data_IF_246286552502
#
_entry.id   IF_246286552502
#
_cell.length_a   1.000
_cell.length_b   1.000
_cell.length_c   1.000
_cell.angle_alpha   90.00
_cell.angle_beta   90.00
_cell.angle_gamma   90.00
#
_symmetry.space_group_name_H-M   'P 1'
#
loop_
_entity.id
_entity.type
_entity.pdbx_description
1 polymer ?
#
# COMPACT_ATOMS: atom_id res chain seq x y z
N UNK A 1 6.65 8.27 -15.66
CA UNK A 1 8.72 8.24 -15.57
C UNK A 1 9.11 6.79 -15.26
N UNK A 2 10.21 6.85 -15.41
CA UNK A 2 11.03 5.55 -15.30
C UNK A 2 11.50 5.51 -14.41
N UNK A 3 11.42 4.39 -12.92
CA UNK A 3 12.13 3.87 -12.08
C UNK A 3 12.28 2.77 -11.85
N UNK A 4 13.12 2.05 -11.38
CA UNK A 4 13.68 1.00 -11.02
C UNK A 4 12.89 -0.03 -9.85
N UNK A 5 12.27 -1.00 -9.96
CA UNK A 5 11.74 -1.94 -9.06
C UNK A 5 12.10 -1.47 -7.81
N UNK A 6 13.54 -1.79 -7.46
CA UNK A 6 14.17 -1.78 -6.18
C UNK A 6 14.69 0.04 -5.84
N UNK A 7 14.82 0.69 -6.52
CA UNK A 7 14.63 2.68 -6.28
C UNK A 7 13.05 2.69 -5.77
N UNK A 8 12.38 2.55 -6.54
CA UNK A 8 10.84 2.39 -5.94
C UNK A 8 10.45 1.77 -4.56
N UNK A 9 10.99 0.88 -4.27
CA UNK A 9 10.77 -0.12 -3.00
C UNK A 9 11.52 0.70 -1.87
N UNK A 10 12.51 1.34 -2.22
CA UNK A 10 13.35 2.44 -1.13
C UNK A 10 12.12 3.84 -1.09
N UNK A 11 11.57 4.17 -2.07
CA UNK A 11 10.79 5.33 -1.79
C UNK A 11 9.76 5.05 -0.95
N UNK A 12 9.05 3.65 -1.61
CA UNK A 12 7.91 3.11 -0.69
C UNK A 12 7.98 3.22 0.58
N UNK A 13 9.11 2.75 0.71
CA UNK A 13 9.26 2.31 2.19
C UNK A 13 9.70 3.36 2.94
N UNK A 14 10.33 4.17 2.54
CA UNK A 14 10.78 5.38 3.06
C UNK A 14 9.39 6.64 3.08
N UNK A 15 8.37 6.90 2.45
CA UNK A 15 7.26 7.40 2.53
C UNK A 15 6.56 6.46 3.74
N UNK A 16 6.28 5.94 3.79
CA UNK A 16 5.76 4.63 4.66
C UNK A 16 6.51 5.09 5.99
N UNK A 17 7.63 5.20 6.26
CA UNK A 17 8.28 5.66 7.59
C UNK A 17 7.88 6.98 7.81
N UNK A 18 8.02 8.52 6.85
CA UNK A 18 7.12 9.59 6.90
C UNK A 18 5.84 9.51 7.19
N UNK A 19 4.78 8.34 6.88
CA UNK A 19 3.45 8.68 7.55
C UNK A 19 3.59 7.96 8.37
N UNK A 20 4.01 7.00 9.18
CA UNK A 20 3.80 6.38 10.61
C UNK A 20 4.37 7.34 11.18
N UNK A 21 5.37 8.09 11.03
CA UNK A 21 6.39 9.30 12.09
C UNK A 21 4.93 10.68 12.38
N UNK A 22 4.35 10.94 10.87
CA UNK A 22 3.17 12.15 11.77
C UNK A 22 1.82 11.51 12.36
N UNK A 23 1.89 9.63 12.39
CA UNK A 23 0.28 9.45 12.97
C UNK A 23 0.25 9.71 14.24
N UNK A 24 -0.64 9.88 15.18
CA UNK A 24 -0.88 9.52 16.15
C UNK A 24 -0.54 8.33 17.06
N UNK A 25 -0.08 8.42 18.15
CA UNK A 25 0.35 7.02 18.81
C UNK A 25 -0.38 5.74 18.54
N UNK A 26 -2.05 6.02 18.82
CA UNK A 26 -2.91 4.86 18.65
C UNK A 26 -2.84 4.46 17.31
N UNK A 27 -2.94 5.16 16.12
CA UNK A 27 -3.31 5.06 14.98
C UNK A 27 -2.00 4.36 14.54
N UNK A 28 -0.84 5.04 14.50
CA UNK A 28 0.43 4.64 14.61
C UNK A 28 0.67 2.95 14.78
N UNK A 29 0.20 2.77 16.23
CA UNK A 29 0.87 1.25 16.79
C UNK A 29 -0.09 0.02 15.59
N UNK A 30 -1.53 0.56 14.89
CA UNK A 30 -2.66 -0.16 14.45
C UNK A 30 -1.53 -0.31 12.69
N UNK A 31 -0.82 0.99 12.83
CA UNK A 31 -0.56 1.06 11.02
C UNK A 31 0.54 0.54 10.64
N UNK A 32 1.31 0.45 12.26
CA UNK A 32 2.86 -0.66 12.31
C UNK A 32 2.71 -1.70 11.88
N UNK A 33 1.56 -2.67 12.14
CA UNK A 33 0.93 -3.58 11.56
C UNK A 33 1.12 -4.14 10.31
N UNK A 34 0.77 -3.55 9.37
CA UNK A 34 0.25 -3.43 8.53
C UNK A 34 1.79 -3.63 7.47
N UNK A 35 1.56 -4.75 6.39
CA UNK A 35 2.81 -4.94 5.82
C UNK A 35 2.93 -4.07 4.29
N UNK A 36 3.81 -3.77 3.95
CA UNK A 36 4.01 -2.67 3.17
C UNK A 36 4.51 -3.66 1.93
N UNK A 37 3.69 -4.18 0.77
CA UNK A 37 4.36 -4.88 -0.05
C UNK A 37 4.37 -3.73 -1.76
N UNK A 38 5.33 -3.86 -2.49
CA UNK A 38 5.08 -3.28 -3.78
C UNK A 38 5.47 -4.33 -5.12
N UNK A 39 4.71 -3.82 -6.08
CA UNK A 39 4.60 -5.24 -7.12
C UNK A 39 4.46 -3.60 -8.52
N UNK A 40 4.64 -4.82 -9.62
CA UNK A 40 4.69 -3.61 -10.95
C UNK A 40 3.04 -3.23 -11.02
N UNK A 41 2.10 -4.62 -11.35
CA UNK A 41 0.90 -4.21 -11.92
C UNK A 41 0.01 -5.06 -10.52
N UNK A 42 -0.92 -4.38 -10.62
CA UNK A 42 -1.80 -5.46 -9.85
C UNK A 42 -2.34 -6.92 -10.70
N UNK A 43 -2.24 -8.21 -10.33
CA UNK A 43 -2.54 -9.37 -10.54
C UNK A 43 -3.99 -9.39 -11.10
N UNK A 44 -4.68 -10.17 -11.51
CA UNK A 44 -6.27 -10.36 -12.04
C UNK A 44 -7.37 -10.37 -11.06
N UNK A 45 -6.53 -10.79 -9.91
CA UNK A 45 -7.79 -10.86 -8.85
C UNK A 45 -7.78 -9.84 -8.16
N UNK A 46 -6.83 -9.03 -7.96
CA UNK A 46 -6.96 -7.76 -7.64
C UNK A 46 -7.79 -6.55 -8.08
N UNK A 47 -7.74 -7.02 -9.54
CA UNK A 47 -8.35 -5.84 -10.16
C UNK A 47 -9.95 -6.10 -10.27
N UNK A 48 -10.28 -7.32 -9.82
CA UNK A 48 -11.95 -7.68 -9.66
C UNK A 48 -12.21 -7.37 -8.44
N UNK A 49 -11.20 -6.88 -7.48
CA UNK A 49 -11.87 -6.05 -6.32
C UNK A 49 -12.30 -4.55 -6.41
N UNK A 50 -11.81 -3.99 -7.39
CA UNK A 50 -12.14 -2.42 -7.69
C UNK A 50 -13.41 -2.12 -8.75
N UNK A 51 -14.19 -1.40 -8.52
CA UNK A 51 -15.18 -0.88 -9.25
C UNK A 51 -14.99 0.27 -9.96
N UNK A 52 -13.72 0.89 -9.59
CA UNK A 52 -13.52 1.75 -10.86
C UNK A 52 -12.82 1.26 -11.95
N UNK A 53 -13.11 1.86 -13.11
CA UNK A 53 -12.45 1.27 -14.41
C UNK A 53 -11.11 2.45 -14.67
N UNK A 54 -10.51 2.81 -12.91
CA UNK A 54 -9.41 3.84 -13.24
C UNK A 54 -7.79 2.95 -13.03
N UNK A 55 -7.26 3.56 -13.19
CA UNK A 55 -5.55 2.91 -12.79
C UNK A 55 -5.53 2.51 -11.36
N UNK A 56 -5.38 1.08 -10.82
CA UNK A 56 -5.01 1.16 -9.41
C UNK A 56 -3.88 1.69 -8.91
N UNK A 57 -3.50 2.04 -7.84
CA UNK A 57 -2.16 2.61 -7.26
C UNK A 57 -2.05 2.12 -6.49
N UNK A 58 -2.86 1.51 -5.34
CA UNK A 58 -2.42 1.03 -4.56
C UNK A 58 -3.67 -0.02 -3.76
N UNK A 59 -3.61 -0.96 -3.23
CA UNK A 59 -4.62 -1.85 -2.90
C UNK A 59 -4.39 -2.03 -0.83
N UNK A 60 -5.38 -1.92 -0.15
CA UNK A 60 -5.35 -2.70 1.19
C UNK A 60 -6.11 -3.87 1.00
N UNK A 61 -5.49 -4.98 1.39
CA UNK A 61 -6.17 -6.35 1.81
C UNK A 61 -5.67 -6.43 3.24
N UNK A 62 -7.07 -6.56 4.14
CA UNK A 62 -7.44 -6.65 5.50
C UNK A 62 -8.24 -8.09 5.40
N UNK A 63 -7.35 -9.29 6.31
CA UNK A 63 -7.99 -10.39 6.35
C UNK A 63 -8.76 -10.27 7.45
N UNK A 64 -10.42 -10.99 7.32
CA UNK A 64 -11.64 -10.60 8.36
C UNK A 64 -11.25 -11.57 9.43
N UNK A 65 -11.58 -11.66 10.36
CA UNK A 65 -11.42 -11.93 11.58
C UNK A 65 -12.31 -13.39 11.45
N UNK A 66 -13.47 -12.96 10.92
CA UNK A 66 -14.38 -13.79 11.17
C UNK A 66 -14.47 -15.02 9.98
N UNK A 67 -13.67 -15.06 9.29
CA UNK A 67 -13.24 -16.33 8.51
C UNK A 67 -12.86 -17.50 9.29
N UNK A 68 -12.95 -17.50 10.99
CA UNK A 68 -12.14 -18.60 11.67
C UNK A 68 -13.08 -19.48 12.14
N UNK A 69 -12.68 -20.65 11.28
CA UNK A 69 -12.74 -21.72 12.28
C UNK A 69 -12.98 -22.10 14.02
N UNK A 70 -13.24 -21.91 14.38
CA UNK A 70 -13.67 -22.18 15.96
C UNK A 70 -12.21 -22.47 16.52
N UNK A 71 -11.24 -23.17 16.52
CA UNK A 71 -9.83 -23.04 17.05
C UNK A 71 -7.99 -22.48 16.47
N UNK A 72 -8.28 -21.88 15.21
CA UNK A 72 -7.46 -21.82 14.61
C UNK A 72 -7.34 -20.57 14.51
N UNK A 73 -6.79 -19.46 15.00
CA UNK A 73 -6.50 -17.98 15.20
C UNK A 73 -4.97 -17.94 14.06
N UNK A 74 -5.96 -17.93 12.91
CA UNK A 74 -4.64 -17.24 12.48
C UNK A 74 -4.63 -15.85 12.11
N UNK A 75 -3.52 -15.03 12.55
CA UNK A 75 -3.19 -13.71 12.89
C UNK A 75 -2.94 -13.32 11.31
N UNK A 76 -3.04 -13.21 10.45
CA UNK A 76 -2.59 -12.83 9.17
C UNK A 76 -2.19 -11.12 9.39
N UNK A 77 -1.58 -10.07 9.01
CA UNK A 77 -1.70 -8.96 8.76
C UNK A 77 -2.15 -8.35 8.01
N UNK A 78 -2.19 -7.26 8.19
CA UNK A 78 -3.47 -6.10 6.94
C UNK A 78 -2.06 -6.38 6.05
N UNK A 79 -2.23 -5.82 5.09
CA UNK A 79 -1.47 -5.67 3.88
C UNK A 79 -1.73 -4.39 3.21
N UNK A 80 -0.88 -3.67 2.50
CA UNK A 80 -0.94 -2.53 1.12
C UNK A 80 0.02 -2.71 0.13
N UNK A 81 -0.67 -3.06 -0.95
CA UNK A 81 0.48 -3.11 -1.98
C UNK A 81 0.47 -2.05 -2.92
N UNK A 82 1.61 -1.32 -2.89
CA UNK A 82 1.45 -0.19 -4.25
C UNK A 82 1.93 -0.77 -5.42
N UNK A 83 1.86 -0.15 -6.36
CA UNK A 83 1.97 -0.65 -8.19
C UNK A 83 2.86 0.31 -8.56
N UNK A 84 3.91 -0.14 -8.67
CA UNK A 84 4.94 0.54 -9.25
C UNK A 84 4.58 1.57 -10.71
N UNK A 85 4.14 0.81 -11.50
CA UNK A 85 3.96 1.46 -13.00
C UNK A 85 2.90 1.94 -12.99
N UNK A 86 1.55 2.25 -12.45
CA UNK A 86 0.79 3.02 -11.82
C UNK A 86 1.01 4.40 -11.39
N UNK A 87 1.45 4.18 -10.64
CA UNK A 87 2.31 5.47 -9.67
C UNK A 87 3.16 6.02 -10.16
N UNK A 88 4.35 5.33 -11.28
CA UNK A 88 5.13 6.21 -11.69
C UNK A 88 4.60 6.62 -12.96
N UNK A 89 3.82 6.25 -13.72
CA UNK A 89 2.94 6.82 -15.04
C UNK A 89 2.10 8.10 -14.24
N UNK A 90 1.93 8.45 -13.15
CA UNK A 90 1.21 10.03 -12.65
C UNK A 90 2.46 10.64 -12.49
N UNK A 91 3.72 10.58 -12.35
CA UNK A 91 4.85 11.32 -11.72
C UNK A 91 5.57 11.82 -12.94
N UNK A 92 6.22 12.73 -13.18
CA UNK A 92 7.71 12.77 -13.84
C UNK A 92 9.06 12.79 -13.23
N UNK A 93 9.31 12.98 -11.60
CA UNK A 93 9.94 13.21 -11.33
C UNK A 93 9.94 12.36 -9.50
N UNK A 94 11.20 12.06 -8.84
CA UNK A 94 11.16 11.28 -7.86
C UNK A 94 10.42 12.40 -6.53
N UNK A 95 10.47 13.10 -6.89
CA UNK A 95 9.69 14.32 -5.43
C UNK A 95 8.22 14.62 -5.48
N UNK A 96 7.70 14.26 -7.21
CA UNK A 96 6.53 13.85 -7.69
C UNK A 96 5.92 12.64 -6.67
N UNK A 97 6.64 11.67 -7.01
CA UNK A 97 6.68 10.28 -6.31
C UNK A 97 6.37 10.16 -5.06
N UNK A 98 7.55 10.78 -4.24
CA UNK A 98 7.41 10.84 -2.90
C UNK A 98 6.21 11.31 -2.54
N UNK A 99 5.85 12.71 -3.06
CA UNK A 99 4.71 12.72 -2.13
C UNK A 99 3.00 12.08 -2.60
N UNK A 100 3.11 11.34 -3.73
CA UNK A 100 2.32 10.43 -4.20
C UNK A 100 2.27 9.05 -3.46
N UNK A 101 3.44 8.87 -3.52
CA UNK A 101 3.70 7.70 -2.33
C UNK A 101 3.02 7.76 -1.13
N UNK A 102 3.14 8.85 -0.33
CA UNK A 102 2.68 9.15 1.17
C UNK A 102 1.32 9.75 0.84
N UNK A 103 0.64 10.40 -0.29
CA UNK A 103 -0.84 10.15 -0.43
C UNK A 103 -1.55 8.98 -0.93
N UNK A 104 -0.85 8.28 -1.26
CA UNK A 104 -1.78 6.78 -1.52
C UNK A 104 -1.43 6.14 -0.47
N UNK A 105 -0.57 5.97 0.63
CA UNK A 105 -0.82 5.09 1.63
C UNK A 105 -1.72 5.65 2.81
N UNK A 106 -1.60 6.61 2.67
CA UNK A 106 -2.36 7.59 3.78
C UNK A 106 -3.60 7.30 3.78
N UNK A 107 -4.43 7.33 2.38
CA UNK A 107 -5.44 6.95 1.49
C UNK A 107 -6.10 5.63 1.61
N UNK A 108 -4.95 4.58 1.69
CA UNK A 108 -5.52 3.58 1.65
C UNK A 108 -5.24 2.86 3.19
N UNK A 109 -4.87 3.27 4.34
CA UNK A 109 -4.60 3.37 5.57
C UNK A 109 -5.76 3.83 6.16
N UNK A 110 -6.42 5.12 5.47
CA UNK A 110 -7.70 6.00 6.36
C UNK A 110 -9.03 5.93 5.52
#
# INVERSE_FOLDING_TARGET
MHITPTRFEQLAFNAADEVLAQLPPDLRANAERVILDVADKPAPEMLEKTESGGALLGLYQGVPLIHRHSNSIILQPDRITLFRLALASLCRTEVELKAQLRKTIIHELG
#
